data_IF_503295635230
#
_entry.id   IF_503295635230
#
_cell.length_a   1.000
_cell.length_b   1.000
_cell.length_c   1.000
_cell.angle_alpha   90.00
_cell.angle_beta   90.00
_cell.angle_gamma   90.00
#
_symmetry.space_group_name_H-M   'P 1'
#
loop_
_entity.id
_entity.type
_entity.pdbx_description
1 polymer ?
#
# COMPACT_ATOMS: atom_id res chain seq x y z
N UNK A 1 7.90 -15.51 -11.09
CA UNK A 1 9.02 -15.11 -10.24
C UNK A 1 10.13 -15.02 -10.60
N UNK A 2 10.60 -13.28 -11.16
CA UNK A 2 11.28 -12.94 -11.78
C UNK A 2 12.25 -11.99 -11.21
N UNK A 3 13.36 -11.88 -10.26
CA UNK A 3 14.48 -11.23 -9.23
C UNK A 3 15.15 -10.08 -10.36
N UNK A 4 15.02 -9.40 -10.86
CA UNK A 4 16.13 -8.30 -11.90
C UNK A 4 17.81 -8.59 -10.94
N UNK A 5 18.28 -9.57 -11.17
CA UNK A 5 19.67 -9.25 -10.07
C UNK A 5 20.52 -7.92 -10.21
N UNK A 6 20.32 -6.58 -10.84
CA UNK A 6 20.89 -5.59 -11.26
C UNK A 6 20.24 -4.73 -10.43
N UNK A 7 19.31 -4.18 -9.91
CA UNK A 7 18.67 -3.03 -9.61
C UNK A 7 18.17 -3.02 -8.63
N UNK A 8 17.65 -3.61 -7.68
CA UNK A 8 17.01 -3.14 -6.38
C UNK A 8 16.06 -2.90 -6.71
N UNK A 9 15.51 -2.25 -7.37
CA UNK A 9 13.69 -1.80 -7.90
C UNK A 9 12.86 -2.93 -7.69
N UNK A 10 11.73 -2.86 -6.88
CA UNK A 10 10.48 -3.96 -6.64
C UNK A 10 10.03 -3.94 -7.79
N UNK A 11 9.45 -4.47 -8.71
CA UNK A 11 8.41 -5.12 -9.77
C UNK A 11 7.25 -5.00 -8.97
N UNK A 12 6.68 -4.12 -9.99
CA UNK A 12 5.25 -3.20 -9.83
C UNK A 12 4.23 -4.31 -10.95
N UNK A 13 3.67 -5.17 -10.18
CA UNK A 13 2.81 -5.71 -11.55
C UNK A 13 1.56 -4.72 -11.32
N UNK A 14 1.59 -4.35 -12.48
CA UNK A 14 0.47 -3.79 -13.32
C UNK A 14 -0.30 -4.93 -14.23
N UNK A 15 -1.59 -4.95 -13.51
CA UNK A 15 -2.61 -5.76 -13.94
C UNK A 15 -3.56 -4.76 -15.00
N UNK A 16 -3.75 -5.00 -15.86
CA UNK A 16 -4.50 -3.93 -16.88
C UNK A 16 -5.81 -4.92 -17.43
N UNK A 17 -6.94 -4.37 -16.58
CA UNK A 17 -8.27 -5.17 -17.18
C UNK A 17 -8.63 -4.71 -18.59
N UNK A 18 -8.69 -4.91 -19.57
CA UNK A 18 -9.33 -3.80 -21.05
C UNK A 18 -11.00 -4.70 -21.15
N UNK A 19 -11.48 -3.22 -21.31
CA UNK A 19 -13.16 -3.33 -21.48
C UNK A 19 -13.59 -2.51 -21.90
N UNK A 20 -14.32 -2.30 -23.17
CA UNK A 20 -15.41 -1.56 -23.64
C UNK A 20 -16.43 -1.95 -22.39
N UNK A 21 -17.13 -1.12 -21.35
CA UNK A 21 -18.50 -1.03 -20.41
C UNK A 21 -19.51 -0.81 -21.32
N UNK A 22 -20.04 -1.84 -21.93
CA UNK A 22 -21.69 -1.36 -22.00
C UNK A 22 -22.45 -2.07 -20.74
N UNK A 23 -22.55 -1.02 -19.37
CA UNK A 23 -23.37 -1.40 -17.96
C UNK A 23 -22.90 -2.72 -17.26
N UNK A 24 -22.64 -2.63 -16.09
CA UNK A 24 -22.05 -3.04 -15.15
C UNK A 24 -20.58 -4.22 -15.38
N UNK A 25 -20.09 -4.12 -13.67
CA UNK A 25 -18.80 -5.40 -13.77
C UNK A 25 -20.34 -6.97 -13.63
N UNK A 26 -19.79 -7.17 -14.46
CA UNK A 26 -20.34 -8.77 -14.18
C UNK A 26 -19.90 -8.93 -13.04
N UNK A 27 -20.27 -10.67 -12.43
CA UNK A 27 -19.55 -11.51 -11.45
C UNK A 27 -18.41 -12.41 -11.39
N UNK A 28 -18.29 -12.38 -12.85
CA UNK A 28 -16.96 -13.04 -13.26
C UNK A 28 -15.80 -11.77 -13.28
N UNK A 29 -15.65 -10.50 -13.57
CA UNK A 29 -14.59 -9.66 -13.46
C UNK A 29 -14.01 -9.48 -12.00
N UNK A 30 -15.26 -9.23 -11.11
CA UNK A 30 -15.24 -9.42 -9.80
C UNK A 30 -14.63 -10.16 -9.22
N UNK A 31 -14.70 -11.39 -9.63
CA UNK A 31 -14.10 -12.78 -9.29
C UNK A 31 -12.51 -12.75 -9.53
N UNK A 32 -12.32 -12.32 -10.93
CA UNK A 32 -11.29 -12.29 -11.37
C UNK A 32 -9.69 -11.37 -10.42
N UNK A 33 -10.36 -10.46 -10.13
CA UNK A 33 -10.10 -9.25 -9.23
C UNK A 33 -9.82 -9.77 -8.49
N UNK A 34 -10.67 -10.51 -7.40
CA UNK A 34 -10.88 -10.81 -5.77
C UNK A 34 -9.58 -12.03 -5.97
N UNK A 35 -9.81 -12.90 -6.82
CA UNK A 35 -8.61 -14.13 -7.07
C UNK A 35 -7.43 -13.65 -7.28
N UNK A 36 -6.66 -12.36 -8.27
CA UNK A 36 -6.15 -12.24 -8.61
C UNK A 36 -5.15 -11.41 -7.02
N UNK A 37 -5.83 -10.24 -5.97
CA UNK A 37 -5.69 -10.01 -4.47
C UNK A 37 -4.97 -10.88 -3.73
N UNK A 38 -5.76 -12.03 -3.94
CA UNK A 38 -5.59 -12.97 -2.95
C UNK A 38 -4.75 -13.72 -3.55
N UNK A 39 -4.17 -14.05 -4.63
CA UNK A 39 -2.39 -14.90 -4.89
C UNK A 39 -1.54 -14.10 -4.28
N UNK A 40 -1.86 -12.82 -4.69
CA UNK A 40 -0.58 -11.86 -4.54
C UNK A 40 -0.12 -11.23 -2.76
N UNK A 41 -1.29 -11.14 -2.08
CA UNK A 41 -0.92 -11.05 -0.58
C UNK A 41 -0.22 -12.48 0.02
N UNK A 42 -1.00 -13.71 -0.34
CA UNK A 42 -0.40 -15.32 -0.20
C UNK A 42 1.06 -14.71 -0.26
N UNK A 43 1.91 -14.61 -1.24
CA UNK A 43 3.07 -14.14 -1.79
C UNK A 43 4.07 -13.42 -1.08
N UNK A 44 3.32 -11.94 -0.80
CA UNK A 44 3.25 -10.93 0.08
C UNK A 44 3.56 -10.31 1.03
N UNK A 45 2.44 -11.23 1.25
CA UNK A 45 1.51 -10.51 3.15
C UNK A 45 0.81 -10.02 3.34
N UNK A 46 1.46 -8.51 2.64
CA UNK A 46 0.32 -7.65 2.40
C UNK A 46 0.93 -6.49 0.93
N UNK A 47 0.03 -5.91 0.26
CA UNK A 47 0.32 -5.10 -0.72
C UNK A 47 -0.36 -3.95 -0.32
N UNK A 48 0.19 -2.81 -1.38
CA UNK A 48 -0.52 -1.34 -1.26
C UNK A 48 -0.96 -1.45 -2.72
N UNK A 49 -2.38 -1.18 -2.37
CA UNK A 49 -3.27 -1.77 -3.81
C UNK A 49 -4.13 -0.26 -4.46
N UNK A 50 -3.82 0.17 -5.86
CA UNK A 50 -4.48 1.54 -6.20
C UNK A 50 -4.98 0.82 -7.40
N UNK A 51 -6.26 0.85 -7.53
CA UNK A 51 -7.08 0.81 -8.66
C UNK A 51 -7.12 2.29 -9.67
N UNK A 52 -7.30 2.07 -11.55
CA UNK A 52 -7.24 3.22 -12.08
C UNK A 52 -8.01 3.03 -13.11
N UNK A 53 -8.90 3.63 -13.04
CA UNK A 53 -10.08 3.66 -14.32
C UNK A 53 -10.04 4.53 -15.64
N UNK A 54 -10.16 4.16 -16.40
CA UNK A 54 -9.73 4.91 -17.60
C UNK A 54 -11.08 5.03 -18.99
N UNK A 55 -11.94 6.44 -18.92
CA UNK A 55 -12.44 6.46 -19.79
C UNK A 55 -12.61 7.80 -21.10
N UNK A 56 -13.10 7.34 -22.07
CA UNK A 56 -13.09 8.01 -23.37
C UNK A 56 -14.45 9.00 -22.90
N UNK A 57 -14.58 10.32 -23.01
CA UNK A 57 -15.04 11.49 -23.02
C UNK A 57 -15.35 12.14 -24.07
N UNK A 58 -16.20 12.62 -24.34
CA UNK A 58 -16.65 13.68 -25.38
C UNK A 58 -17.27 15.08 -24.48
N UNK A 59 -17.00 16.06 -25.28
CA UNK A 59 -17.12 17.49 -24.72
C UNK A 59 -18.45 17.90 -25.81
N UNK A 60 -19.44 17.57 -25.65
CA UNK A 60 -20.64 17.71 -26.77
C UNK A 60 -20.99 18.68 -27.32
N UNK A 61 -20.79 20.08 -26.47
CA UNK A 61 -20.39 21.64 -26.96
C UNK A 61 -19.53 21.37 -28.27
N UNK A 62 -18.21 21.07 -28.04
CA UNK A 62 -16.94 21.77 -29.01
C UNK A 62 -16.34 20.37 -29.78
N UNK A 63 -17.40 19.22 -29.78
CA UNK A 63 -17.35 17.73 -30.23
C UNK A 63 -15.67 17.05 -30.53
N UNK A 64 -15.28 17.77 -28.80
CA UNK A 64 -13.93 17.28 -28.57
C UNK A 64 -13.95 15.68 -27.43
N UNK A 65 -12.94 14.58 -28.21
CA UNK A 65 -13.08 13.64 -27.30
C UNK A 65 -11.52 13.75 -26.51
N UNK A 66 -11.86 12.98 -25.62
CA UNK A 66 -10.61 13.18 -24.63
C UNK A 66 -10.48 11.84 -23.60
N UNK A 67 -9.05 11.25 -23.14
CA UNK A 67 -9.56 10.17 -22.34
C UNK A 67 -8.66 11.09 -21.27
N UNK A 68 -9.42 10.05 -20.13
CA UNK A 68 -10.00 10.56 -18.82
C UNK A 68 -9.38 9.32 -18.22
N UNK A 69 -8.29 9.81 -16.63
CA UNK A 69 -8.29 8.67 -16.00
C UNK A 69 -8.68 9.05 -14.02
N UNK A 70 -9.44 8.00 -13.24
CA UNK A 70 -9.61 8.29 -11.97
C UNK A 70 -8.90 7.10 -11.04
N UNK A 71 -8.25 7.70 -10.37
CA UNK A 71 -7.68 6.98 -9.51
C UNK A 71 -7.98 6.67 -8.30
N UNK A 72 -7.61 5.72 -7.24
CA UNK A 72 -8.14 5.47 -5.86
C UNK A 72 -6.95 6.20 -5.09
N UNK A 73 -7.33 6.36 -4.05
CA UNK A 73 -5.97 6.77 -3.35
C UNK A 73 -5.67 4.66 -2.96
N UNK A 74 -4.06 4.84 -2.64
CA UNK A 74 -3.06 3.69 -1.65
C UNK A 74 -4.31 3.00 -0.82
N UNK A 75 -4.30 2.16 -0.90
CA UNK A 75 -5.18 1.18 0.05
C UNK A 75 -3.78 -0.07 0.42
N UNK A 76 -3.70 -0.53 1.64
CA UNK A 76 -2.76 -1.39 2.33
C UNK A 76 -3.73 -2.49 2.21
N UNK A 77 -3.84 -3.35 2.08
CA UNK A 77 -4.40 -4.89 2.11
C UNK A 77 -3.87 -5.85 2.73
N UNK A 78 -3.69 -6.80 3.10
CA UNK A 78 -2.83 -8.18 3.71
C UNK A 78 -4.42 -9.03 3.64
N UNK A 79 -3.88 -10.07 4.48
CA UNK A 79 -4.84 -11.59 4.82
C UNK A 79 -5.72 -11.37 5.51
N UNK A 80 -5.95 -10.12 6.69
CA UNK A 80 -7.00 -10.06 7.44
C UNK A 80 -8.33 -9.10 6.35
N UNK A 81 -8.24 -8.44 5.39
CA UNK A 81 -8.84 -7.32 4.54
C UNK A 81 -10.12 -8.37 3.91
N UNK A 82 -11.19 -8.27 3.87
CA UNK A 82 -12.29 -8.32 2.80
C UNK A 82 -11.67 -7.96 1.85
N UNK A 83 -11.94 -8.79 0.68
CA UNK A 83 -11.29 -8.61 -0.60
C UNK A 83 -12.65 -7.47 -1.54
N UNK A 84 -13.84 -8.45 -1.23
CA UNK A 84 -15.43 -7.79 -1.30
C UNK A 84 -15.49 -6.64 -1.45
N UNK A 85 -15.01 -6.06 -0.12
CA UNK A 85 -15.59 -4.77 0.42
C UNK A 85 -14.41 -3.63 0.08
N UNK A 86 -13.25 -4.00 -0.06
CA UNK A 86 -11.93 -3.03 -0.68
C UNK A 86 -12.15 -2.79 -2.00
N UNK A 87 -12.72 -4.41 -2.90
CA UNK A 87 -13.07 -3.57 -4.30
C UNK A 87 -13.96 -2.81 -4.39
N UNK A 88 -15.49 -3.07 -3.89
CA UNK A 88 -16.58 -2.18 -4.47
C UNK A 88 -16.14 -0.45 -3.30
N UNK A 89 -15.55 -0.85 -2.15
CA UNK A 89 -14.73 0.69 -2.07
C UNK A 89 -14.28 1.45 -3.34
N UNK A 90 -13.67 0.92 -3.91
CA UNK A 90 -12.71 1.57 -5.11
C UNK A 90 -13.75 1.95 -6.39
N UNK A 91 -14.85 1.10 -6.35
CA UNK A 91 -15.82 1.11 -7.48
C UNK A 91 -16.22 2.14 -7.29
N UNK A 92 -17.04 2.37 -5.95
CA UNK A 92 -18.08 3.40 -5.29
C UNK A 92 -16.73 4.79 -5.84
N UNK A 93 -15.65 4.37 -4.75
CA UNK A 93 -14.51 5.90 -5.24
C UNK A 93 -13.99 6.44 -6.43
N UNK A 94 -14.04 5.30 -7.31
CA UNK A 94 -14.21 6.16 -9.42
C UNK A 94 -15.67 6.38 -9.91
N UNK A 95 -16.34 5.76 -9.51
CA UNK A 95 -17.97 6.10 -10.18
C UNK A 95 -18.71 7.65 -9.42
N UNK A 96 -18.10 7.89 -8.00
CA UNK A 96 -18.18 9.50 -7.83
C UNK A 96 -17.56 10.29 -8.39
N UNK A 97 -16.09 9.94 -8.21
CA UNK A 97 -15.00 10.69 -9.15
C UNK A 97 -15.75 11.12 -10.68
N UNK A 98 -16.14 9.76 -11.32
CA UNK A 98 -16.68 9.82 -13.17
C UNK A 98 -17.70 10.93 -12.74
N UNK A 99 -18.64 10.60 -11.69
CA UNK A 99 -20.20 11.72 -11.40
C UNK A 99 -19.78 13.24 -11.33
N UNK A 100 -18.67 13.05 -10.50
CA UNK A 100 -18.07 14.99 -10.12
C UNK A 100 -17.33 15.76 -11.47
N UNK A 101 -16.78 14.71 -12.33
CA UNK A 101 -15.81 14.97 -13.12
C UNK A 101 -17.14 15.73 -14.56
N UNK A 102 -18.75 14.70 -14.50
CA UNK A 102 -19.72 15.10 -15.27
C UNK A 102 -20.26 16.58 -14.88
N UNK A 103 -20.57 16.37 -13.22
CA UNK A 103 -21.53 17.23 -13.27
C UNK A 103 -21.25 19.15 -13.06
N UNK A 104 -19.37 18.73 -13.24
CA UNK A 104 -18.63 20.38 -13.05
C UNK A 104 -18.79 21.25 -13.70
N UNK A 105 -20.48 21.22 -14.61
CA UNK A 105 -20.67 22.35 -15.72
C UNK A 105 -19.27 21.97 -16.43
N UNK A 106 -18.80 21.47 -17.39
CA UNK A 106 -17.49 21.30 -18.09
C UNK A 106 -18.62 20.24 -19.32
N UNK A 107 -19.77 20.25 -19.74
CA UNK A 107 -20.05 19.43 -20.32
C UNK A 107 -19.45 18.36 -21.27
N UNK A 108 -18.97 17.43 -20.25
CA UNK A 108 -18.18 16.47 -20.70
C UNK A 108 -18.84 14.82 -20.20
N UNK A 109 -19.22 14.13 -21.07
CA UNK A 109 -20.14 13.00 -21.39
C UNK A 109 -19.01 11.79 -21.20
N UNK A 110 -19.16 11.16 -20.58
CA UNK A 110 -18.84 9.31 -20.89
C UNK A 110 -19.07 8.79 -22.15
N UNK A 111 -18.62 8.44 -23.11
CA UNK A 111 -18.63 7.77 -24.26
C UNK A 111 -18.68 5.87 -23.94
N UNK A 112 -17.69 5.70 -23.57
CA UNK A 112 -17.33 4.38 -22.70
C UNK A 112 -15.77 4.38 -22.06
N UNK A 113 -15.89 3.62 -20.77
CA UNK A 113 -15.00 3.17 -20.11
C UNK A 113 -14.03 2.44 -20.96
N UNK A 114 -12.57 2.29 -20.92
CA UNK A 114 -11.77 1.68 -21.98
C UNK A 114 -11.20 0.26 -21.06
N UNK A 115 -10.58 0.65 -19.72
CA UNK A 115 -10.03 -0.24 -19.22
C UNK A 115 -10.21 -0.02 -17.68
N UNK A 116 -9.76 -0.84 -16.73
CA UNK A 116 -9.47 -0.41 -15.07
C UNK A 116 -7.81 -1.01 -14.93
N UNK A 117 -7.06 -0.69 -14.52
CA UNK A 117 -5.62 -1.24 -13.85
C UNK A 117 -5.79 -0.68 -12.59
N UNK A 118 -5.12 -2.55 -12.21
CA UNK A 118 -4.45 -2.51 -10.68
C UNK A 118 -3.19 -2.57 -10.61
N UNK A 119 -2.75 -1.71 -9.64
CA UNK A 119 -1.49 -1.37 -9.52
C UNK A 119 -1.21 -1.82 -8.39
N UNK A 120 -0.51 -3.25 -7.84
CA UNK A 120 -0.05 -3.63 -6.73
C UNK A 120 0.98 -3.83 -6.50
N UNK A 121 1.33 -3.45 -5.50
CA UNK A 121 3.01 -3.15 -4.89
C UNK A 121 3.50 -3.77 -3.61
N UNK A 122 4.18 -4.24 -3.94
CA UNK A 122 4.35 -5.26 -2.51
C UNK A 122 4.57 -4.32 -0.90
N UNK A 123 3.67 -4.54 0.03
CA UNK A 123 3.83 -3.33 0.97
C UNK A 123 4.93 -4.48 2.46
N UNK A 124 6.13 -3.66 2.32
CA UNK A 124 6.77 -4.05 3.54
C UNK A 124 6.76 -3.15 4.62
N UNK A 125 5.31 -3.38 5.94
CA UNK A 125 5.47 -2.83 7.18
C UNK A 125 6.71 -2.82 7.22
N UNK A 126 7.57 -2.05 7.53
CA UNK A 126 8.90 -2.26 8.92
C UNK A 126 8.58 -2.87 9.79
N UNK A 127 8.47 -4.25 9.98
CA UNK A 127 8.60 -4.96 10.92
C UNK A 127 9.76 -4.62 12.23
N UNK A 128 9.84 -4.58 13.17
CA UNK A 128 10.36 -4.72 14.02
C UNK A 128 11.85 -5.88 13.26
N UNK A 129 13.01 -5.16 13.63
CA UNK A 129 14.19 -6.26 12.89
C UNK A 129 14.77 -6.62 14.58
N UNK A 130 16.01 -6.85 14.44
CA UNK A 130 16.91 -7.14 15.44
C UNK A 130 18.19 -5.92 15.33
N UNK A 131 18.81 -6.20 16.64
CA UNK A 131 20.20 -4.82 16.19
C UNK A 131 20.44 -4.48 15.07
N UNK A 132 20.24 -3.74 14.12
CA UNK A 132 21.11 -2.81 13.45
C UNK A 132 22.08 -1.71 13.21
N UNK A 133 23.38 -2.09 13.00
CA UNK A 133 24.16 -1.21 13.38
C UNK A 133 24.31 0.19 12.44
N UNK A 134 24.70 1.23 13.18
CA UNK A 134 24.47 2.25 12.91
C UNK A 134 25.77 2.62 12.01
N UNK A 135 25.41 3.87 11.18
CA UNK A 135 26.71 3.94 10.12
C UNK A 135 27.61 4.89 11.02
N UNK A 136 28.65 4.70 10.56
CA UNK A 136 30.34 4.87 11.87
C UNK A 136 30.32 6.47 11.65
N UNK A 137 29.38 7.30 10.50
CA UNK A 137 29.14 8.88 11.25
C UNK A 137 28.26 9.47 12.32
N UNK A 138 27.41 8.19 12.54
CA UNK A 138 26.29 8.29 13.21
C UNK A 138 26.75 7.82 14.75
N UNK A 139 27.44 6.78 14.92
CA UNK A 139 28.11 5.49 15.78
C UNK A 139 28.84 6.38 16.50
N UNK A 140 29.87 7.54 15.69
CA UNK A 140 30.88 8.35 16.58
C UNK A 140 30.26 9.18 17.28
N UNK A 141 29.33 9.98 17.08
CA UNK A 141 28.64 10.99 17.56
C UNK A 141 28.39 10.88 18.93
N UNK A 142 28.01 9.52 19.30
CA UNK A 142 27.68 9.13 20.81
C UNK A 142 26.22 9.44 20.80
N UNK A 143 25.10 10.02 20.30
CA UNK A 143 24.06 10.98 20.41
C UNK A 143 22.94 10.13 20.49
N UNK A 144 23.00 8.86 19.92
CA UNK A 144 21.64 7.77 20.03
C UNK A 144 22.23 6.48 20.98
N UNK A 145 21.09 6.28 21.79
CA UNK A 145 20.94 4.70 22.57
C UNK A 145 20.70 3.68 21.58
N UNK A 146 21.57 2.73 21.04
CA UNK A 146 21.03 1.88 20.08
C UNK A 146 21.04 0.20 20.54
N UNK A 147 19.88 -0.27 20.94
CA UNK A 147 19.74 -1.23 21.90
C UNK A 147 20.49 -2.31 21.14
N UNK A 148 20.98 -3.48 21.84
CA UNK A 148 21.92 -4.34 20.90
C UNK A 148 21.06 -5.90 21.26
N UNK A 149 19.27 -6.06 20.80
CA UNK A 149 18.87 -7.14 20.60
C UNK A 149 19.10 -7.89 19.73
N UNK A 150 18.40 -9.40 19.92
CA UNK A 150 18.59 -10.51 19.14
C UNK A 150 17.36 -10.63 18.51
N UNK A 151 16.06 -10.27 19.33
CA UNK A 151 14.85 -10.54 18.85
C UNK A 151 14.32 -9.78 17.48
N UNK A 152 13.22 -9.89 16.84
CA UNK A 152 13.14 -8.62 16.12
C UNK A 152 12.09 -7.87 16.68
N UNK A 153 12.43 -7.03 17.72
CA UNK A 153 11.57 -6.07 18.33
C UNK A 153 12.31 -5.00 18.92
N UNK A 154 13.49 -4.34 17.73
CA UNK A 154 14.57 -3.46 17.82
C UNK A 154 13.30 -1.80 18.16
N UNK A 155 12.43 -1.83 17.63
CA UNK A 155 11.62 -0.59 17.71
C UNK A 155 10.75 -0.69 18.92
N UNK A 156 10.39 -1.68 19.83
CA UNK A 156 10.09 -1.77 21.03
C UNK A 156 11.11 -1.50 22.29
N UNK A 157 12.36 -2.08 21.93
CA UNK A 157 13.68 -1.69 22.47
C UNK A 157 14.10 -0.31 22.47
N UNK A 158 13.24 0.41 20.89
CA UNK A 158 13.91 1.82 20.88
C UNK A 158 13.26 2.54 22.31
N UNK A 159 11.85 2.37 21.90
CA UNK A 159 11.00 3.27 23.20
C UNK A 159 10.98 3.04 23.98
N UNK A 160 11.44 1.69 24.64
CA UNK A 160 11.77 1.24 26.53
C UNK A 160 12.91 2.12 26.36
N UNK A 161 14.20 2.08 25.69
CA UNK A 161 15.21 2.60 26.15
C UNK A 161 15.00 4.08 26.48
N UNK A 162 13.74 4.88 25.82
CA UNK A 162 13.68 6.45 25.40
C UNK A 162 12.79 6.22 26.83
N UNK A 163 12.01 5.48 27.08
CA UNK A 163 11.06 6.05 28.18
C UNK A 163 11.70 5.42 29.90
N UNK A 164 12.61 4.89 29.54
CA UNK A 164 13.34 4.15 30.48
C UNK A 164 14.88 3.93 30.98
N UNK A 165 15.62 5.15 30.41
CA UNK A 165 16.85 6.17 30.14
C UNK A 165 17.66 5.32 31.47
N UNK A 166 18.98 5.03 31.15
CA UNK A 166 19.58 4.24 32.04
C UNK A 166 21.35 5.10 31.75
N UNK A 167 21.90 5.15 33.02
CA UNK A 167 23.31 5.87 33.25
C UNK A 167 24.43 4.35 32.53
N UNK A 168 24.46 3.39 32.53
CA UNK A 168 25.55 2.39 32.17
C UNK A 168 25.12 1.70 31.25
N UNK A 169 25.63 0.83 30.41
CA UNK A 169 25.06 -0.41 29.96
C UNK A 169 23.89 -0.23 29.03
N UNK A 170 23.63 0.98 28.28
CA UNK A 170 22.61 1.30 27.64
C UNK A 170 22.27 0.94 26.99
N UNK A 171 23.39 0.55 25.76
CA UNK A 171 22.76 -0.77 24.82
C UNK A 171 22.60 -2.01 24.84
N UNK A 172 22.60 -2.70 26.71
CA UNK A 172 22.02 -3.75 26.85
C UNK A 172 20.44 -4.04 26.68
N UNK A 173 20.48 -4.74 26.24
CA UNK A 173 18.24 -5.49 26.45
C UNK A 173 18.21 -5.62 28.11
N UNK A 174 19.22 -5.83 29.14
CA UNK A 174 18.73 -6.30 30.14
C UNK A 174 18.95 -5.50 31.41
N UNK A 175 19.52 -4.22 30.45
CA UNK A 175 19.41 -2.65 31.37
C UNK A 175 18.12 -2.63 31.72
N UNK A 176 16.73 -2.96 30.63
CA UNK A 176 15.67 -2.23 30.58
C UNK A 176 14.78 -3.45 30.81
N UNK A 177 13.50 -3.05 31.67
CA UNK A 177 12.85 -3.67 31.55
C UNK A 177 11.77 -4.27 30.43
N UNK A 178 11.66 -5.63 30.20
CA UNK A 178 11.06 -6.73 29.15
C UNK A 178 9.93 -6.08 28.81
N UNK A 179 9.81 -4.90 27.60
CA UNK A 179 8.79 -4.70 26.56
C UNK A 179 7.20 -5.14 27.00
N UNK A 180 7.15 -6.52 27.07
CA UNK A 180 5.65 -7.15 27.35
C UNK A 180 5.29 -6.70 28.75
N UNK A 181 5.96 -6.32 29.89
CA UNK A 181 5.85 -5.95 30.91
C UNK A 181 5.19 -4.25 31.01
N UNK A 182 5.51 -3.58 29.67
CA UNK A 182 5.32 -2.22 29.66
C UNK A 182 3.93 -1.74 29.00
N UNK A 183 4.04 -2.90 27.86
CA UNK A 183 2.97 -2.24 26.53
C UNK A 183 2.37 -3.97 26.89
N UNK A 184 0.86 -3.80 26.69
CA UNK A 184 0.08 -4.67 26.59
C UNK A 184 0.34 -5.31 24.81
N UNK A 185 1.01 -5.60 24.45
CA UNK A 185 1.08 -6.35 23.35
C UNK A 185 0.42 -7.48 22.97
N UNK A 186 -0.79 -7.91 22.51
CA UNK A 186 -1.02 -9.15 22.96
C UNK A 186 -0.63 -10.03 21.50
#
# INVERSE_FOLDING_TARGET
>A
MYLCNNCWKQFTREYSLKRHLTESYSGNEVNKVIHLLSEVIKIHNADKVIMELFGRYILQTQKIVDNKSFNTANKVIDSAADLNDVFYVFVDLMTTQMSEFQKRDSGWELQFIMYVEINLNKFCAFGGSSYMKLPSFIEKKKGIVNVHNQDQCCFLWAIISALHPVRERTLDVSSYPQFSTVFDIE
#
